data_IF_771610252848
#
_entry.id   IF_771610252848
#
_cell.length_a   1.000
_cell.length_b   1.000
_cell.length_c   1.000
_cell.angle_alpha   90.00
_cell.angle_beta   90.00
_cell.angle_gamma   90.00
#
_symmetry.space_group_name_H-M   'P 1'
#
loop_
_entity.id
_entity.type
_entity.pdbx_description
1 polymer ?
#
# COMPACT_ATOMS: atom_id res chain seq x y z
N UNK A 1 8.31 13.71 -16.97
CA UNK A 1 7.73 14.82 -17.33
C UNK A 1 6.70 14.66 -18.16
N UNK A 2 5.27 14.54 -18.08
CA UNK A 2 4.24 14.61 -19.45
C UNK A 2 3.24 13.34 -20.08
N UNK A 3 2.61 12.65 -18.95
CA UNK A 3 1.46 11.80 -18.92
C UNK A 3 0.56 11.45 -18.06
N UNK A 4 0.78 12.07 -16.70
CA UNK A 4 -0.08 12.17 -15.73
C UNK A 4 -1.18 12.43 -15.74
N UNK A 5 -1.51 13.82 -16.99
CA UNK A 5 -2.58 15.17 -17.25
C UNK A 5 -3.54 14.50 -18.10
N UNK A 6 -3.39 12.84 -18.65
CA UNK A 6 -3.90 11.89 -20.17
C UNK A 6 -5.16 11.54 -18.86
N UNK A 7 -5.37 10.86 -17.64
CA UNK A 7 -5.85 10.36 -16.99
C UNK A 7 -6.89 10.89 -15.56
N UNK A 8 -6.93 12.76 -16.04
CA UNK A 8 -7.44 13.77 -15.09
C UNK A 8 -8.51 14.22 -15.49
N UNK A 9 -9.01 14.10 -16.18
CA UNK A 9 -9.91 14.91 -16.93
C UNK A 9 -9.31 16.11 -17.57
N UNK A 10 -10.02 16.89 -18.92
CA UNK A 10 -9.83 17.94 -19.54
C UNK A 10 -9.60 19.11 -18.22
N UNK A 11 -8.57 19.64 -18.56
CA UNK A 11 -7.71 20.64 -17.66
C UNK A 11 -9.92 21.47 -17.00
N UNK A 12 -10.27 21.70 -17.28
CA UNK A 12 -11.35 22.39 -16.61
C UNK A 12 -11.60 21.59 -14.99
N UNK A 13 -11.31 20.51 -14.59
CA UNK A 13 -11.70 20.07 -13.68
C UNK A 13 -12.85 19.16 -13.14
N UNK A 14 -13.53 19.01 -14.75
CA UNK A 14 -14.90 17.94 -14.38
C UNK A 14 -14.51 16.37 -14.50
N UNK A 15 -15.13 16.26 -13.42
CA UNK A 15 -14.77 14.89 -13.48
C UNK A 15 -15.30 13.88 -14.40
N UNK A 16 -15.03 13.12 -14.77
CA UNK A 16 -14.98 12.06 -16.08
C UNK A 16 -15.65 11.07 -15.71
N UNK A 17 -17.35 10.60 -15.90
CA UNK A 17 -18.29 10.27 -15.33
C UNK A 17 -18.04 9.01 -15.26
N UNK A 18 -17.85 7.86 -13.29
CA UNK A 18 -17.61 6.78 -13.12
C UNK A 18 -15.84 6.82 -12.76
N UNK A 19 -15.05 7.70 -12.68
CA UNK A 19 -13.71 7.73 -12.24
C UNK A 19 -13.76 8.89 -10.96
N UNK A 20 -13.40 8.59 -9.93
CA UNK A 20 -13.12 9.27 -8.55
C UNK A 20 -11.37 9.17 -8.65
N UNK A 21 -10.70 10.25 -8.40
CA UNK A 21 -9.65 10.61 -8.51
C UNK A 21 -9.64 10.99 -6.98
N UNK A 22 -8.92 10.55 -6.24
CA UNK A 22 -9.11 11.17 -4.38
C UNK A 22 -7.47 11.58 -4.53
N UNK A 23 -7.47 12.96 -4.52
CA UNK A 23 -6.55 13.56 -4.54
C UNK A 23 -6.30 13.96 -3.08
N UNK A 24 -5.40 13.19 -2.36
CA UNK A 24 -5.06 13.36 -1.31
C UNK A 24 -3.81 14.51 -1.30
N UNK A 25 -3.43 14.94 -0.16
CA UNK A 25 -2.77 16.67 -0.16
C UNK A 25 -1.41 16.18 -1.01
N UNK A 26 -1.28 15.23 -1.66
CA UNK A 26 0.61 14.86 -2.09
C UNK A 26 0.29 13.70 -2.88
N UNK A 27 -1.28 12.51 -3.27
CA UNK A 27 -0.98 11.43 -3.67
C UNK A 27 -2.32 10.81 -3.53
N UNK A 28 -1.96 9.84 -5.00
CA UNK A 28 -2.83 9.53 -5.63
C UNK A 28 -3.41 8.37 -5.23
N UNK A 29 -5.06 8.55 -4.64
CA UNK A 29 -5.67 7.40 -5.46
C UNK A 29 -6.54 7.36 -6.25
N UNK A 30 -6.90 6.61 -7.55
CA UNK A 30 -7.75 6.88 -7.78
C UNK A 30 -9.00 4.93 -8.12
N UNK A 31 -10.54 5.47 -7.87
CA UNK A 31 -11.49 4.45 -8.09
C UNK A 31 -11.81 5.00 -9.62
N UNK A 32 -11.71 3.67 -10.36
CA UNK A 32 -12.36 3.83 -11.06
C UNK A 32 -13.59 2.31 -11.22
N UNK A 33 -14.78 2.80 -11.51
CA UNK A 33 -16.00 2.10 -11.08
C UNK A 33 -16.35 1.05 -12.43
N UNK A 34 -15.42 0.78 -13.76
CA UNK A 34 -15.77 -0.05 -14.42
C UNK A 34 -14.54 0.06 -15.03
N UNK A 35 -14.03 -1.89 -15.20
CA UNK A 35 -12.63 -1.95 -15.56
C UNK A 35 -12.15 -1.48 -17.10
N UNK A 36 -13.55 -1.75 -17.96
CA UNK A 36 -13.64 -0.78 -18.91
C UNK A 36 -12.60 0.51 -19.78
N UNK A 37 -13.41 1.48 -18.65
CA UNK A 37 -12.65 2.58 -18.39
C UNK A 37 -11.45 2.73 -18.41
N UNK A 38 -10.64 1.91 -17.76
CA UNK A 38 -9.18 1.27 -17.92
C UNK A 38 -8.77 0.74 -19.94
N UNK A 39 -8.78 1.86 -20.83
CA UNK A 39 -9.00 1.72 -22.04
C UNK A 39 -7.45 0.87 -22.64
N UNK A 40 -6.39 0.88 -21.38
CA UNK A 40 -5.31 0.06 -22.05
C UNK A 40 -4.86 -0.29 -20.29
N UNK A 41 -5.14 -1.42 -20.15
CA UNK A 41 -4.72 -2.39 -18.54
C UNK A 41 -3.00 -2.18 -18.43
N UNK A 42 -2.01 -1.59 -19.80
CA UNK A 42 -1.07 -1.52 -20.08
C UNK A 42 -0.17 -0.40 -19.09
N UNK A 43 -1.57 0.50 -18.60
CA UNK A 43 -1.87 1.73 -17.64
C UNK A 43 -1.91 1.27 -16.56
N UNK A 44 -1.58 0.13 -16.00
CA UNK A 44 -0.78 -0.17 -14.47
C UNK A 44 0.03 -0.04 -14.27
N UNK A 45 0.12 1.33 -13.89
CA UNK A 45 1.52 1.40 -13.25
C UNK A 45 2.14 1.01 -12.42
N UNK A 46 3.83 1.00 -12.89
CA UNK A 46 4.23 0.45 -11.93
C UNK A 46 4.46 0.49 -10.68
N UNK A 47 4.49 1.74 -9.99
CA UNK A 47 3.95 2.70 -9.03
C UNK A 47 3.03 2.10 -8.11
N UNK A 48 2.01 1.59 -8.46
CA UNK A 48 0.68 2.04 -8.05
C UNK A 48 0.34 0.13 -7.30
N UNK A 49 -0.12 -0.20 -6.35
CA UNK A 49 -0.75 -1.07 -5.91
C UNK A 49 -2.30 -1.24 -6.34
N UNK A 50 -2.45 -2.52 -7.30
CA UNK A 50 -3.62 -2.26 -7.70
C UNK A 50 -4.26 -3.18 -6.73
N UNK A 51 -5.94 -2.78 -7.15
CA UNK A 51 -6.99 -3.88 -6.33
C UNK A 51 -8.25 -3.51 -7.16
N UNK A 52 -8.37 -4.99 -7.82
CA UNK A 52 -9.13 -5.20 -8.74
C UNK A 52 -10.55 -6.14 -7.54
N UNK A 53 -12.03 -5.41 -7.81
CA UNK A 53 -13.32 -6.31 -7.48
C UNK A 53 -14.00 -6.94 -8.41
N UNK A 54 -13.84 -8.24 -8.99
CA UNK A 54 -14.76 -8.38 -9.69
C UNK A 54 -16.04 -9.00 -9.11
N UNK A 55 -16.95 -8.25 -9.76
CA UNK A 55 -18.27 -8.41 -9.02
C UNK A 55 -19.53 -9.00 -9.58
N UNK A 56 -19.46 -9.23 -11.48
CA UNK A 56 -19.65 -9.69 -11.97
C UNK A 56 -18.67 -10.56 -13.40
N UNK A 57 -18.75 -11.62 -13.99
CA UNK A 57 -18.21 -11.89 -15.13
C UNK A 57 -16.86 -12.77 -14.80
N UNK A 58 -15.33 -12.85 -15.51
CA UNK A 58 -14.31 -13.25 -15.16
C UNK A 58 -13.50 -12.64 -15.69
N UNK A 59 -12.30 -12.41 -15.12
CA UNK A 59 -11.37 -11.45 -15.44
C UNK A 59 -10.30 -12.55 -15.34
N UNK A 60 -9.18 -13.20 -16.53
CA UNK A 60 -7.69 -14.10 -16.72
C UNK A 60 -6.87 -12.99 -16.90
N UNK A 61 -5.68 -13.02 -15.83
CA UNK A 61 -4.31 -12.54 -15.86
C UNK A 61 -3.29 -13.18 -16.02
N UNK A 62 -2.46 -12.52 -16.66
CA UNK A 62 -1.13 -13.27 -16.79
C UNK A 62 0.17 -12.42 -15.85
N UNK A 63 1.00 -13.51 -14.85
CA UNK A 63 1.63 -12.92 -13.63
C UNK A 63 3.28 -13.16 -14.32
N UNK A 64 4.11 -11.98 -14.47
CA UNK A 64 5.46 -12.85 -15.17
C UNK A 64 5.88 -13.69 -16.13
N UNK A 65 4.76 -13.46 -17.05
CA UNK A 65 5.28 -14.34 -18.02
C UNK A 65 4.97 -15.84 -18.05
N UNK A 66 4.21 -16.70 -16.93
CA UNK A 66 4.45 -18.02 -16.82
C UNK A 66 2.75 -18.60 -15.50
N UNK A 67 2.64 -17.41 -14.90
CA UNK A 67 1.23 -17.62 -14.05
C UNK A 67 0.04 -17.07 -14.25
N UNK A 68 -0.97 -18.10 -14.58
CA UNK A 68 -2.60 -17.27 -15.25
C UNK A 68 -3.04 -17.47 -13.68
N UNK A 69 -3.67 -16.09 -13.48
CA UNK A 69 -4.63 -15.98 -12.24
C UNK A 69 -6.19 -16.21 -12.63
N UNK A 70 -6.94 -16.81 -12.65
CA UNK A 70 -8.41 -16.72 -12.77
C UNK A 70 -9.30 -15.89 -11.65
N UNK A 71 -9.76 -14.51 -11.93
CA UNK A 71 -10.60 -14.15 -10.85
C UNK A 71 -11.72 -14.26 -11.25
N UNK A 72 -13.00 -14.36 -10.19
CA UNK A 72 -14.36 -14.70 -10.26
C UNK A 72 -15.46 -13.56 -9.46
N UNK A 73 -16.45 -14.00 -9.64
CA UNK A 73 -17.26 -12.61 -9.07
C UNK A 73 -17.33 -12.96 -7.47
N UNK A 74 -17.31 -11.84 -6.73
CA UNK A 74 -17.23 -12.13 -5.16
C UNK A 74 -15.33 -12.25 -4.95
N UNK A 75 -14.41 -11.87 -5.39
CA UNK A 75 -13.13 -11.79 -5.36
C UNK A 75 -12.39 -10.47 -5.63
N UNK A 76 -11.30 -10.21 -5.05
CA UNK A 76 -10.83 -9.35 -4.92
C UNK A 76 -9.21 -9.76 -5.55
N UNK A 77 -8.83 -9.40 -6.74
CA UNK A 77 -6.97 -9.12 -7.09
C UNK A 77 -6.15 -8.54 -6.71
N UNK A 78 -5.40 -8.42 -5.62
CA UNK A 78 -4.30 -8.28 -5.04
C UNK A 78 -3.01 -7.48 -5.81
N UNK A 79 -2.42 -6.48 -6.46
CA UNK A 79 -1.56 -6.54 -7.63
C UNK A 79 -0.51 -5.23 -7.02
N UNK A 80 0.70 -5.97 -6.66
CA UNK A 80 1.83 -4.82 -5.66
C UNK A 80 1.99 -3.98 -6.48
N UNK A 81 2.24 -2.51 -5.77
CA UNK A 81 3.66 -1.99 -6.64
C UNK A 81 4.89 -2.24 -7.22
N UNK A 82 5.08 -2.40 -8.76
CA UNK A 82 6.29 -2.83 -9.16
C UNK A 82 5.99 -4.50 -10.04
N UNK A 83 4.64 -4.97 -9.70
CA UNK A 83 4.51 -6.42 -10.49
C UNK A 83 3.58 -6.05 -12.08
N UNK A 84 4.21 -6.25 -12.94
CA UNK A 84 3.39 -6.26 -14.34
C UNK A 84 2.22 -7.97 -14.25
N UNK A 85 1.30 -6.75 -14.78
CA UNK A 85 0.26 -8.03 -15.06
C UNK A 85 -0.39 -7.68 -16.55
N UNK A 86 -0.65 -9.18 -17.36
CA UNK A 86 -1.54 -8.09 -18.23
C UNK A 86 -2.68 -9.66 -18.38
N UNK A 87 -3.76 -8.86 -19.05
CA UNK A 87 -5.20 -9.02 -19.00
C UNK A 87 -5.04 -10.12 -20.41
N UNK A 88 -5.27 -11.30 -19.85
CA UNK A 88 -5.47 -12.74 -20.92
C UNK A 88 -6.92 -12.48 -21.21
N UNK A 89 -8.03 -12.43 -21.16
CA UNK A 89 -9.42 -12.58 -21.14
C UNK A 89 -9.85 -11.63 -19.80
N UNK A 90 -10.97 -11.15 -20.75
CA UNK A 90 -12.21 -10.49 -19.93
C UNK A 90 -13.63 -10.67 -20.99
N UNK A 91 -14.29 -11.41 -19.59
CA UNK A 91 -15.68 -11.49 -20.08
C UNK A 91 -16.50 -10.50 -20.82
N UNK A 92 -17.48 -10.78 -22.00
CA UNK A 92 -18.38 -9.53 -22.10
C UNK A 92 -19.28 -9.09 -20.98
N UNK A 93 -19.29 -10.40 -19.99
CA UNK A 93 -20.67 -9.55 -18.98
C UNK A 93 -19.31 -8.45 -18.09
N UNK A 94 -18.33 -9.06 -18.05
CA UNK A 94 -17.28 -8.40 -17.10
C UNK A 94 -17.73 -6.76 -16.38
N UNK A 95 -18.12 -7.11 -15.01
CA UNK A 95 -18.35 -6.21 -14.13
C UNK A 95 -17.21 -5.47 -13.16
N UNK A 96 -16.55 -4.76 -13.45
CA UNK A 96 -15.34 -5.20 -11.94
C UNK A 96 -14.84 -3.89 -12.14
N UNK A 97 -14.92 -3.05 -10.52
CA UNK A 97 -14.20 -2.47 -9.88
C UNK A 97 -12.90 -2.15 -10.12
N UNK A 98 -12.11 -1.18 -9.82
CA UNK A 98 -10.37 -0.92 -9.43
C UNK A 98 -10.32 0.24 -8.68
N UNK A 99 -9.04 -0.35 -7.93
CA UNK A 99 -8.70 1.00 -6.98
C UNK A 99 -6.78 0.90 -7.44
N UNK A 100 -7.02 1.80 -7.62
CA UNK A 100 -5.02 2.37 -7.84
C UNK A 100 -4.88 3.01 -6.47
N UNK A 101 -3.82 2.54 -5.85
CA UNK A 101 -3.40 3.21 -4.24
C UNK A 101 -1.64 3.31 -4.53
N UNK A 102 -0.93 4.91 -4.64
CA UNK A 102 0.35 5.35 -4.43
C UNK A 102 0.99 4.07 -3.18
N UNK A 103 2.48 3.66 -3.36
CA UNK A 103 2.77 3.52 -2.03
C UNK A 103 3.01 4.00 -0.95
N UNK A 104 2.87 5.69 -1.17
CA UNK A 104 2.77 6.43 -0.03
C UNK A 104 1.69 6.60 0.69
N UNK A 105 0.52 7.04 -0.85
CA UNK A 105 -0.96 7.35 0.22
C UNK A 105 -0.59 5.90 0.76
N UNK A 106 -0.62 4.72 0.18
CA UNK A 106 -1.00 3.23 0.93
C UNK A 106 -0.23 3.34 2.59
N UNK A 107 0.69 3.56 2.26
CA UNK A 107 1.74 4.17 3.91
C UNK A 107 1.01 4.86 4.79
N UNK A 108 0.71 6.16 4.19
CA UNK A 108 -0.22 7.42 4.72
C UNK A 108 -1.44 6.84 5.54
N UNK A 109 -2.30 6.25 4.67
CA UNK A 109 -3.57 5.87 5.29
C UNK A 109 -3.50 4.52 6.39
N UNK A 110 -3.01 3.55 6.28
CA UNK A 110 -2.30 2.38 6.68
C UNK A 110 -1.79 2.74 7.72
N UNK A 111 -0.72 3.74 7.80
CA UNK A 111 0.18 3.95 9.10
C UNK A 111 0.82 2.70 9.44
N UNK A 112 0.06 2.69 10.99
CA UNK A 112 0.98 1.29 11.67
C UNK A 112 0.78 -0.39 11.32
N UNK A 113 -0.44 0.04 10.40
CA UNK A 113 -1.14 -1.54 9.67
C UNK A 113 0.04 -1.69 8.36
N UNK A 114 0.61 -0.79 7.92
CA UNK A 114 1.17 -1.33 6.78
C UNK A 114 2.19 -2.86 6.80
N UNK A 115 2.56 -2.56 7.78
CA UNK A 115 3.23 -4.30 7.98
C UNK A 115 2.39 -5.44 7.89
N UNK A 116 1.17 -5.56 7.81
CA UNK A 116 0.28 -6.51 7.39
C UNK A 116 0.22 -6.83 5.68
N UNK A 117 -0.36 -5.71 5.32
CA UNK A 117 0.05 -5.29 3.75
C UNK A 117 1.25 -5.52 3.50
N UNK A 118 2.32 -4.76 3.84
CA UNK A 118 4.06 -5.19 3.40
C UNK A 118 4.00 -7.04 3.60
N UNK A 119 3.80 -7.58 4.81
CA UNK A 119 3.94 -9.22 4.57
C UNK A 119 3.11 -10.12 3.74
N UNK A 120 1.94 -9.79 3.79
CA UNK A 120 1.11 -10.05 2.43
C UNK A 120 1.31 -10.40 0.91
N UNK A 121 1.41 -8.67 0.93
CA UNK A 121 2.25 -8.38 -0.61
C UNK A 121 3.60 -8.80 -1.09
N UNK A 122 4.15 -8.99 -0.18
CA UNK A 122 5.62 -9.42 -0.60
C UNK A 122 6.07 -11.17 -0.31
N UNK A 123 5.36 -11.49 0.00
CA UNK A 123 4.81 -13.49 0.32
C UNK A 123 4.23 -14.03 -0.72
N UNK A 124 3.72 -13.14 -1.37
CA UNK A 124 2.78 -14.12 -2.45
C UNK A 124 2.71 -12.59 -3.43
N UNK A 125 3.34 -12.89 -4.67
CA UNK A 125 3.70 -11.93 -5.64
C UNK A 125 1.99 -11.73 -6.35
N UNK A 126 0.87 -12.04 -5.95
CA UNK A 126 -0.49 -11.43 -6.11
C UNK A 126 -0.91 -12.40 -5.08
N UNK A 127 -2.66 -11.91 -4.58
CA UNK A 127 -3.04 -12.61 -4.00
C UNK A 127 -4.97 -12.28 -4.63
N UNK A 128 -5.76 -13.45 -4.38
CA UNK A 128 -7.16 -13.29 -4.67
C UNK A 128 -7.42 -13.63 -3.44
N UNK A 129 -8.67 -12.25 -2.83
CA UNK A 129 -9.22 -12.77 -1.80
C UNK A 129 -10.36 -12.85 -1.86
N UNK A 130 -11.24 -13.42 -0.98
CA UNK A 130 -13.23 -13.80 -1.13
C UNK A 130 -13.37 -12.05 -1.07
N UNK A 131 -14.52 -12.23 -1.26
CA UNK A 131 -15.13 -11.20 -0.70
C UNK A 131 -16.08 -11.48 0.32
N UNK A 132 -16.45 -10.99 1.19
CA UNK A 132 -17.48 -11.34 2.12
C UNK A 132 -19.05 -10.31 1.90
N UNK A 133 -19.10 -9.89 1.04
CA UNK A 133 -20.05 -9.26 1.06
C UNK A 133 -19.70 -7.42 1.00
N UNK A 134 -18.70 -7.24 1.79
CA UNK A 134 -18.77 -6.03 2.28
C UNK A 134 -17.75 -4.63 1.82
N UNK A 135 -17.54 -5.18 0.55
CA UNK A 135 -16.51 -4.31 -0.66
C UNK A 135 -17.78 -3.56 -1.58
N UNK A 136 -19.17 -4.10 -1.60
CA UNK A 136 -20.18 -3.55 -2.86
C UNK A 136 -20.74 -2.90 -1.98
N UNK A 137 -20.82 -2.93 -0.55
CA UNK A 137 -21.31 -1.64 0.14
C UNK A 137 -20.21 -0.58 0.52
N UNK A 138 -19.15 -0.65 0.35
CA UNK A 138 -18.56 0.44 0.33
C UNK A 138 -18.38 1.08 -1.11
N UNK A 139 -17.73 0.64 -2.25
CA UNK A 139 -18.12 0.54 -3.39
C UNK A 139 -19.36 1.58 -3.56
N UNK A 140 -20.09 1.16 -3.73
CA UNK A 140 -21.84 1.65 -3.89
C UNK A 140 -21.93 3.11 -3.09
N UNK A 141 -21.29 3.30 -1.24
CA UNK A 141 -21.21 4.65 -0.38
C UNK A 141 -20.22 5.80 -1.53
N UNK A 142 -18.75 4.79 -1.93
CA UNK A 142 -18.19 5.51 -2.84
C UNK A 142 -18.71 6.34 -4.13
N UNK A 143 -19.42 5.65 -4.98
CA UNK A 143 -19.99 5.94 -6.16
C UNK A 143 -21.21 7.23 -5.83
N UNK A 144 -22.00 6.63 -4.64
CA UNK A 144 -22.59 7.68 -4.05
C UNK A 144 -22.21 9.42 -3.80
N UNK A 145 -20.90 8.96 -3.21
CA UNK A 145 -20.22 10.52 -2.92
C UNK A 145 -19.63 10.89 -3.96
N UNK A 146 -19.77 9.93 -5.42
CA UNK A 146 -18.61 10.89 -6.18
C UNK A 146 -19.75 11.35 -7.53
N UNK A 147 -21.33 10.39 -7.11
CA UNK A 147 -21.96 11.44 -7.88
C UNK A 147 -22.68 12.78 -7.29
N UNK A 148 -22.51 13.15 -6.19
CA UNK A 148 -23.05 14.17 -5.72
C UNK A 148 -22.68 15.86 -6.44
N UNK A 149 -23.56 16.26 -7.09
CA UNK A 149 -23.64 17.32 -7.65
C UNK A 149 -22.59 18.42 -7.03
N UNK A 150 -22.71 18.46 -5.84
CA UNK A 150 -21.55 19.38 -5.11
C UNK A 150 -21.01 18.75 -3.88
N UNK A 151 -19.46 18.34 -3.83
CA UNK A 151 -18.75 17.30 -3.27
C UNK A 151 -19.00 18.29 -1.23
N UNK A 152 -19.21 17.41 -0.59
CA UNK A 152 -19.66 17.70 0.98
C UNK A 152 -17.82 18.46 1.11
N UNK A 153 -18.12 19.43 2.24
CA UNK A 153 -16.72 20.38 2.29
C UNK A 153 -15.47 19.12 3.28
N UNK A 154 -16.26 18.07 3.78
CA UNK A 154 -15.30 16.90 4.61
C UNK A 154 -15.62 16.48 3.30
N UNK A 155 -15.05 16.19 2.19
CA UNK A 155 -15.33 14.95 0.95
C UNK A 155 -13.90 14.41 1.32
N UNK A 156 -12.57 15.09 1.50
CA UNK A 156 -11.50 14.70 1.39
C UNK A 156 -11.01 13.65 2.76
N UNK A 157 -12.02 13.92 3.90
CA UNK A 157 -11.15 13.39 5.28
C UNK A 157 -12.69 11.76 5.26
N UNK A 158 -13.64 12.15 4.26
CA UNK A 158 -14.58 11.10 4.52
C UNK A 158 -13.69 10.14 3.58
N UNK A 159 -13.72 10.48 2.20
CA UNK A 159 -12.81 9.77 1.25
C UNK A 159 -11.05 8.73 2.02
N UNK A 160 -10.81 9.72 2.67
CA UNK A 160 -9.59 9.11 3.21
C UNK A 160 -9.86 7.88 4.51
N UNK A 161 -11.74 8.18 5.39
CA UNK A 161 -11.46 7.54 6.11
C UNK A 161 -11.56 6.19 5.42
N UNK A 162 -12.73 5.97 4.34
CA UNK A 162 -13.37 5.29 3.48
C UNK A 162 -12.33 4.38 2.70
N UNK A 163 -11.44 4.90 2.36
CA UNK A 163 -9.74 4.43 1.89
C UNK A 163 -9.34 3.79 2.87
N UNK A 164 -9.12 4.23 3.98
CA UNK A 164 -8.83 3.61 5.48
C UNK A 164 -9.31 2.38 5.70
N UNK A 165 -10.72 2.80 5.86
CA UNK A 165 -11.45 0.96 6.11
C UNK A 165 -11.40 0.22 5.51
N UNK A 166 -11.51 0.38 4.14
CA UNK A 166 -11.62 -0.52 2.73
C UNK A 166 -10.18 -1.37 2.71
N UNK A 167 -9.28 -0.68 3.10
CA UNK A 167 -7.38 -1.28 2.94
C UNK A 167 -7.72 -1.95 4.21
N UNK A 168 -7.74 -1.66 5.57
CA UNK A 168 -8.21 -2.19 6.77
C UNK A 168 -8.69 -4.06 6.55
N UNK A 169 -9.93 -3.34 6.01
CA UNK A 169 -10.58 -4.63 6.26
C UNK A 169 -10.38 -5.72 4.80
N UNK A 170 -8.86 -5.23 3.74
CA UNK A 170 -8.23 -5.87 2.99
C UNK A 170 -7.59 -6.87 3.62
N UNK A 171 -6.56 -6.20 4.66
CA UNK A 171 -5.44 -6.58 5.57
C UNK A 171 -6.25 -7.74 6.40
N UNK A 172 -7.42 -7.45 7.08
CA UNK A 172 -8.54 -8.27 8.11
C UNK A 172 -8.38 -10.01 6.96
N UNK A 173 -8.90 -9.75 5.41
CA UNK A 173 -9.20 -11.07 4.93
C UNK A 173 -7.32 -11.79 4.49
N UNK A 174 -6.63 -10.56 4.21
CA UNK A 174 -5.29 -11.37 4.36
C UNK A 174 -5.22 -12.22 5.50
N UNK A 175 -5.51 -11.79 6.67
CA UNK A 175 -4.42 -12.22 8.00
C UNK A 175 -5.38 -13.51 8.16
N UNK A 176 -6.55 -13.52 7.61
CA UNK A 176 -7.62 -14.96 7.99
C UNK A 176 -7.20 -16.05 6.90
N UNK A 177 -7.36 -15.23 5.46
CA UNK A 177 -6.32 -16.26 4.11
C UNK A 177 -5.34 -17.17 4.74
N UNK A 178 -4.13 -16.16 5.52
CA UNK A 178 -2.81 -17.25 5.86
C UNK A 178 -3.03 -18.29 6.89
N UNK A 179 -4.14 -18.25 7.59
CA UNK A 179 -4.34 -19.75 8.22
C UNK A 179 -5.05 -20.76 7.42
N UNK A 180 -5.35 -20.36 6.21
CA UNK A 180 -6.08 -21.61 5.54
C UNK A 180 -4.89 -22.33 4.67
N UNK A 181 -3.76 -21.43 4.18
CA UNK A 181 -3.05 -22.00 3.27
C UNK A 181 -1.66 -22.02 3.52
N UNK A 182 -1.56 -23.18 3.97
CA UNK A 182 -0.16 -23.67 5.23
C UNK A 182 0.19 -24.74 3.90
N UNK A 183 0.30 -25.08 2.83
CA UNK A 183 1.22 -25.89 1.96
C UNK A 183 1.71 -24.99 0.65
N UNK A 184 3.21 -25.20 0.44
CA UNK A 184 3.57 -24.53 -0.42
C UNK A 184 5.38 -25.14 -0.72
N UNK A 185 5.70 -25.11 -1.47
CA UNK A 185 6.84 -25.46 -1.97
C UNK A 185 8.34 -24.92 -1.31
N UNK A 186 9.17 -26.47 -0.91
CA UNK A 186 10.20 -25.99 0.35
C UNK A 186 11.45 -25.13 -0.49
N UNK A 187 11.50 -24.66 -1.48
CA UNK A 187 12.80 -23.84 -2.02
C UNK A 187 12.61 -22.39 -1.66
N UNK A 188 11.38 -22.25 -2.19
CA UNK A 188 10.96 -20.83 -2.37
C UNK A 188 10.97 -20.09 -0.53
N UNK A 189 10.42 -21.48 0.15
CA UNK A 189 9.63 -20.88 1.42
C UNK A 189 10.74 -20.27 2.64
N UNK A 190 12.30 -21.16 2.26
CA UNK A 190 13.15 -20.56 3.24
C UNK A 190 13.63 -18.88 3.37
N UNK A 191 13.48 -18.29 1.75
CA UNK A 191 14.24 -16.54 1.58
C UNK A 191 12.62 -16.39 2.15
N UNK A 192 11.70 -16.79 2.08
CA UNK A 192 10.08 -16.08 2.34
C UNK A 192 10.18 -15.79 4.28
N UNK A 193 10.68 -17.11 4.98
CA UNK A 193 10.40 -17.31 5.77
C UNK A 193 11.37 -16.44 6.88
N UNK A 194 12.60 -16.30 5.88
CA UNK A 194 14.03 -15.34 6.82
C UNK A 194 13.16 -13.68 6.82
N UNK A 195 13.04 -13.35 5.22
CA UNK A 195 12.31 -12.00 5.11
C UNK A 195 11.32 -11.40 6.38
N UNK A 196 10.39 -12.96 6.12
CA UNK A 196 9.79 -12.52 7.32
C UNK A 196 10.34 -12.62 8.61
N UNK A 197 10.90 -13.38 9.03
CA UNK A 197 11.64 -13.56 10.26
C UNK A 197 12.24 -11.64 10.72
N UNK A 198 12.69 -11.13 9.53
CA UNK A 198 13.49 -9.92 9.14
C UNK A 198 12.35 -9.05 9.66
N UNK A 199 11.14 -8.67 8.77
CA UNK A 199 9.86 -7.68 8.92
C UNK A 199 9.56 -7.82 10.60
N UNK A 200 9.57 -8.90 11.36
CA UNK A 200 9.11 -9.34 12.02
C UNK A 200 10.09 -8.61 13.50
N UNK A 201 11.41 -9.16 13.43
CA UNK A 201 12.27 -7.91 13.97
C UNK A 201 12.25 -6.43 13.86
N UNK A 202 12.22 -6.37 12.55
CA UNK A 202 11.63 -4.57 12.30
C UNK A 202 10.49 -3.93 12.97
N UNK A 203 9.31 -5.24 13.35
CA UNK A 203 8.76 -4.50 13.78
C UNK A 203 8.64 -4.47 15.33
N UNK A 204 9.47 -5.54 16.04
CA UNK A 204 9.11 -5.73 17.50
C UNK A 204 10.75 -4.76 17.80
N UNK A 205 11.40 -4.03 17.31
CA UNK A 205 12.31 -3.38 17.37
C UNK A 205 12.22 -1.70 17.91
N UNK A 206 12.05 -1.58 19.60
CA UNK A 206 12.09 0.09 19.78
C UNK A 206 12.82 1.16 19.35
N UNK A 207 14.00 0.93 18.62
CA UNK A 207 14.55 1.40 18.16
C UNK A 207 15.24 0.98 17.03
N UNK A 208 14.65 1.20 15.60
CA UNK A 208 14.67 0.17 14.73
C UNK A 208 15.99 0.81 13.96
N UNK A 209 16.54 2.09 13.89
CA UNK A 209 17.15 3.13 13.27
C UNK A 209 18.59 2.19 13.27
N UNK A 210 18.90 0.81 12.79
CA UNK A 210 20.39 0.24 13.54
C UNK A 210 20.85 -0.50 12.06
N UNK A 211 22.03 -0.68 12.13
CA UNK A 211 22.67 -1.34 10.50
C UNK A 211 21.84 -2.48 10.33
N UNK A 212 22.51 -2.57 8.82
CA UNK A 212 21.86 -4.13 8.42
C UNK A 212 22.79 -5.25 9.39
N UNK A 213 23.90 -4.99 9.64
CA UNK A 213 24.33 -6.15 10.70
C UNK A 213 24.22 -6.35 11.84
N UNK A 214 23.33 -5.64 12.39
CA UNK A 214 22.32 -5.49 13.48
C UNK A 214 21.40 -7.30 13.18
N UNK A 215 20.26 -6.40 12.32
CA UNK A 215 19.64 -7.41 12.13
C UNK A 215 19.93 -8.57 11.75
N UNK A 216 21.03 -8.31 10.84
CA UNK A 216 21.94 -9.86 10.39
C UNK A 216 21.79 -10.87 11.04
N UNK A 217 22.77 -10.27 12.07
CA UNK A 217 23.17 -11.04 13.44
C UNK A 217 22.27 -11.52 14.13
N UNK A 218 20.77 -11.39 14.72
CA UNK A 218 19.82 -11.40 15.17
C UNK A 218 19.32 -12.88 14.20
N UNK A 219 19.28 -12.61 13.03
CA UNK A 219 18.89 -13.70 12.33
C UNK A 219 19.94 -14.83 12.35
N UNK A 220 21.11 -14.95 12.62
CA UNK A 220 22.24 -15.75 12.77
C UNK A 220 22.74 -15.93 11.38
N UNK A 221 22.76 -14.42 10.48
CA UNK A 221 22.79 -14.99 8.86
C UNK A 221 23.68 -13.16 8.47
N UNK A 222 24.97 -13.86 7.32
CA UNK A 222 25.48 -12.46 6.49
C UNK A 222 24.86 -11.17 6.62
N UNK A 223 25.27 -10.27 6.53
CA UNK A 223 24.74 -9.03 6.07
C UNK A 223 24.33 -9.12 4.27
N UNK A 224 25.02 -10.24 3.87
CA UNK A 224 25.36 -9.61 2.29
C UNK A 224 24.22 -10.86 2.20
N UNK A 225 23.66 -12.24 2.93
CA UNK A 225 22.51 -12.87 2.65
C UNK A 225 21.47 -12.31 2.89
N UNK A 226 21.54 -11.37 4.12
CA UNK A 226 20.26 -10.44 3.98
C UNK A 226 19.62 -9.63 2.84
N UNK A 227 21.05 -9.06 2.73
CA UNK A 227 20.79 -8.36 1.14
C UNK A 227 20.01 -8.69 0.11
N UNK A 228 20.53 -9.96 -0.17
CA UNK A 228 20.36 -11.00 -1.23
C UNK A 228 18.57 -11.59 -0.99
N UNK A 229 18.56 -12.19 0.06
CA UNK A 229 17.02 -12.33 0.21
C UNK A 229 16.11 -10.93 0.34
N UNK A 230 16.40 -10.27 0.74
CA UNK A 230 15.57 -8.50 0.39
C UNK A 230 15.37 -8.16 -0.67
N UNK A 231 16.22 -8.30 -1.61
CA UNK A 231 16.56 -7.69 -2.88
C UNK A 231 15.71 -9.01 -3.45
N UNK A 232 16.04 -10.08 -3.64
CA UNK A 232 15.09 -11.64 -4.15
C UNK A 232 13.48 -11.30 -4.15
N UNK A 233 12.60 -11.32 -2.88
CA UNK A 233 11.66 -11.72 -2.03
C UNK A 233 10.88 -10.40 -2.45
N UNK A 234 11.39 -9.07 -2.26
CA UNK A 234 10.85 -7.76 -2.20
C UNK A 234 11.39 -6.75 -3.25
N UNK A 235 12.09 -7.20 -4.06
CA UNK A 235 12.99 -6.51 -4.97
C UNK A 235 13.55 -4.92 -3.91
N UNK A 236 13.78 -4.43 -2.91
CA UNK A 236 14.42 -3.73 -2.34
C UNK A 236 15.81 -4.50 -1.16
N UNK A 237 16.61 -3.42 -0.84
CA UNK A 237 17.27 -3.65 0.23
C UNK A 237 17.00 -3.90 1.29
N UNK A 238 17.21 -4.26 2.67
CA UNK A 238 17.17 -4.25 3.97
C UNK A 238 17.37 -2.61 4.23
N UNK A 239 18.35 -1.92 4.27
CA UNK A 239 18.34 -0.62 4.51
C UNK A 239 16.82 0.26 4.33
N UNK A 240 16.33 0.21 3.06
CA UNK A 240 15.22 0.56 2.28
C UNK A 240 13.98 0.37 4.10
N UNK A 241 13.71 -1.07 3.87
CA UNK A 241 13.22 -1.59 4.96
C UNK A 241 13.18 -0.84 6.33
N UNK A 242 14.84 -0.69 6.60
CA UNK A 242 14.87 -0.35 8.00
C UNK A 242 14.05 1.14 7.87
N UNK A 243 14.43 1.91 6.65
CA UNK A 243 14.57 3.41 6.41
C UNK A 243 12.70 3.71 6.78
N UNK A 244 11.79 1.80 6.09
CA UNK A 244 10.15 2.90 5.90
C UNK A 244 9.55 2.25 7.20
N UNK A 245 10.19 1.78 8.21
CA UNK A 245 9.83 1.41 9.52
C UNK A 245 10.20 2.25 10.43
N UNK A 246 11.40 2.90 10.36
CA UNK A 246 11.46 4.11 11.07
C UNK A 246 11.03 5.31 10.74
N UNK A 247 10.47 5.83 9.62
CA UNK A 247 9.25 6.63 9.13
C UNK A 247 8.21 6.07 9.73
N UNK A 248 7.64 5.36 9.86
CA UNK A 248 6.31 4.88 10.09
C UNK A 248 6.29 5.67 11.80
N UNK A 249 7.31 5.05 12.59
CA UNK A 249 7.47 5.19 13.76
C UNK A 249 7.39 6.90 13.88
N UNK A 250 8.49 7.47 13.38
CA UNK A 250 7.96 8.69 13.17
C UNK A 250 6.50 9.50 12.78
N UNK A 251 5.65 9.25 11.77
CA UNK A 251 4.83 9.66 11.48
C UNK A 251 3.71 9.38 12.34
N UNK A 252 3.52 7.97 12.88
CA UNK A 252 3.25 8.12 14.29
C UNK A 252 3.04 8.92 15.24
N UNK A 253 4.66 9.16 15.88
CA UNK A 253 4.56 9.58 16.64
C UNK A 253 4.03 11.19 16.91
N UNK A 254 4.35 11.66 15.20
CA UNK A 254 4.53 13.57 15.05
C UNK A 254 2.61 13.62 14.96
N UNK A 255 2.17 12.43 14.00
CA UNK A 255 0.67 12.67 14.58
C UNK A 255 -0.66 12.33 15.51
N UNK A 256 0.22 11.26 16.38
CA UNK A 256 -0.46 11.00 17.36
C UNK A 256 -0.20 11.15 18.81
N UNK A 257 0.76 12.12 18.97
CA UNK A 257 1.09 12.14 20.59
C UNK A 257 1.48 14.32 20.41
N UNK A 258 1.76 14.57 22.04
CA UNK A 258 2.10 15.87 22.44
C UNK A 258 3.90 15.89 22.69
N UNK A 259 4.46 14.81 21.96
CA UNK A 259 6.04 14.86 22.82
C UNK A 259 6.60 15.84 21.52
N UNK A 260 7.58 16.53 21.93
CA UNK A 260 8.52 17.13 21.63
C UNK A 260 9.69 16.53 20.24
N UNK A 261 9.72 17.48 19.46
CA UNK A 261 10.75 17.01 18.34
C UNK A 261 11.78 16.06 18.95
N UNK A 262 12.45 17.01 20.01
CA UNK A 262 13.30 16.72 21.28
C UNK A 262 13.14 15.27 21.65
N UNK A 263 12.02 14.94 22.58
CA UNK A 263 11.71 13.75 22.86
C UNK A 263 11.48 12.56 21.68
N UNK A 264 10.68 12.90 20.87
CA UNK A 264 10.48 11.94 19.63
C UNK A 264 12.02 11.41 19.19
N UNK A 265 12.79 12.56 18.78
CA UNK A 265 14.04 12.29 18.16
C UNK A 265 14.76 11.27 19.36
N UNK A 266 14.78 11.20 20.42
CA UNK A 266 15.46 10.40 22.00
C UNK A 266 15.22 9.20 21.65
N UNK A 267 13.28 9.24 21.41
CA UNK A 267 12.36 7.73 21.56
C UNK A 267 12.91 6.95 20.41
N UNK A 268 13.17 7.43 19.01
CA UNK A 268 13.56 6.87 17.95
C UNK A 268 14.80 6.36 17.66
N UNK A 269 15.96 6.78 18.79
CA UNK A 269 17.67 6.63 19.04
C UNK A 269 18.13 7.30 17.88
N UNK A 270 17.79 8.18 17.71
CA UNK A 270 18.13 9.38 16.94
C UNK A 270 19.47 10.14 17.37
N UNK A 271 21.13 10.58 17.35
CA UNK A 271 21.56 11.25 18.33
C UNK A 271 21.37 12.71 18.52
N UNK A 272 20.47 13.55 17.86
CA UNK A 272 20.12 14.53 18.58
C UNK A 272 18.90 14.74 17.50
N UNK A 273 18.00 16.19 17.65
CA UNK A 273 16.94 16.81 17.04
C UNK A 273 17.54 16.89 15.72
N UNK A 274 18.65 17.74 15.98
CA UNK A 274 19.01 17.85 13.89
C UNK A 274 19.41 17.02 13.08
N UNK A 275 19.41 15.66 13.40
CA UNK A 275 19.81 14.59 12.66
C UNK A 275 18.47 14.31 12.53
N UNK A 276 17.94 14.45 13.60
CA UNK A 276 16.18 13.69 12.98
C UNK A 276 15.36 14.40 12.25
N UNK A 277 15.90 16.02 12.53
CA UNK A 277 14.97 16.88 11.31
C UNK A 277 15.31 16.71 9.37
N UNK A 278 16.51 16.52 9.88
CA UNK A 278 17.69 16.30 8.71
C UNK A 278 16.75 14.80 7.99
N UNK A 279 17.13 13.71 8.44
CA UNK A 279 16.79 12.24 8.64
C UNK A 279 15.94 12.38 7.82
N UNK A 280 14.36 13.13 8.69
CA UNK A 280 12.73 13.34 8.04
C UNK A 280 13.07 13.66 7.18
N UNK A 281 13.10 14.82 7.14
CA UNK A 281 13.13 16.18 5.74
C UNK A 281 13.78 15.08 4.52
N UNK A 282 14.88 15.11 4.54
CA UNK A 282 14.98 13.81 3.41
C UNK A 282 14.36 12.52 2.96
N UNK A 283 13.12 11.87 3.79
CA UNK A 283 12.37 11.01 3.23
C UNK A 283 11.27 11.15 3.07
N UNK A 284 10.91 12.54 4.12
CA UNK A 284 9.57 13.41 3.99
C UNK A 284 9.47 14.22 2.81
N UNK A 285 10.36 15.12 2.20
CA UNK A 285 10.34 16.52 1.37
C UNK A 285 10.10 17.26 2.66
N UNK A 286 9.56 17.57 3.89
CA UNK A 286 9.45 18.47 4.89
C UNK A 286 9.67 18.32 6.36
N UNK A 287 9.83 19.11 6.95
CA UNK A 287 10.33 19.06 8.32
C UNK A 287 9.54 18.52 9.28
N UNK A 288 9.87 17.76 10.45
CA UNK A 288 8.98 16.95 11.64
C UNK A 288 7.75 18.08 12.01
N UNK A 289 8.32 19.46 12.24
CA UNK A 289 7.56 20.17 12.68
C UNK A 289 6.47 20.76 11.77
N UNK A 290 6.63 20.60 10.29
CA UNK A 290 5.84 21.11 9.18
C UNK A 290 4.57 20.04 9.15
N UNK A 291 5.44 18.94 9.16
CA UNK A 291 4.56 17.73 9.30
C UNK A 291 3.58 17.44 10.04
N UNK A 292 3.87 17.92 11.10
CA UNK A 292 3.16 17.79 12.65
C UNK A 292 1.97 18.86 12.53
N UNK A 293 2.23 20.20 11.91
CA UNK A 293 1.38 20.87 12.26
C UNK A 293 0.22 21.13 10.66
N UNK A 294 0.67 19.66 9.83
CA UNK A 294 -0.42 19.38 8.65
C UNK A 294 -1.04 18.70 8.92
N UNK A 295 -0.91 17.56 9.79
CA UNK A 295 -1.41 16.58 10.14
C UNK A 295 -1.74 15.93 11.37
N UNK A 296 -1.48 17.13 12.33
CA UNK A 296 -1.72 16.73 14.20
C UNK A 296 -3.44 17.20 13.70
N UNK A 297 -3.82 15.60 14.37
CA UNK A 297 -5.65 15.55 14.64
C UNK A 297 -5.89 16.33 15.85
N UNK A 298 -7.08 17.44 15.59
CA UNK A 298 -7.09 17.99 16.49
C UNK A 298 -7.93 16.82 17.92
N UNK A 299 -7.48 16.95 18.87
CA UNK A 299 -7.90 16.25 19.84
C UNK A 299 -9.11 16.90 20.46
#
# INVERSE_FOLDING_TARGET
>A
MGDTKILLGNDSGIPIPGVGLLKTTEDDALFLDNIREIANLSMMRKEYNTIIHCRNGRILVEVGGNQQIKVRPGQLLLIPAGKVVQPIMVSTDVDAGVLLVSDKTLKTVLAGQINIWNKAMYMKEIYVVEEAGWVEGIESYARSLFKATTPPVLFREMMTSFLRTMLLMICEGLIQHKEMTSTDDASTTHDKDLFNRFLQLLAKQEQKRQQVSFYADKLNISPKYLSTVCKKVSGKNPMRWITEYVMQDCYALLKSTDLSIKEISNRLGFPNSSFFGQYFREQAGMTPMEYRTEHKMAV
#
